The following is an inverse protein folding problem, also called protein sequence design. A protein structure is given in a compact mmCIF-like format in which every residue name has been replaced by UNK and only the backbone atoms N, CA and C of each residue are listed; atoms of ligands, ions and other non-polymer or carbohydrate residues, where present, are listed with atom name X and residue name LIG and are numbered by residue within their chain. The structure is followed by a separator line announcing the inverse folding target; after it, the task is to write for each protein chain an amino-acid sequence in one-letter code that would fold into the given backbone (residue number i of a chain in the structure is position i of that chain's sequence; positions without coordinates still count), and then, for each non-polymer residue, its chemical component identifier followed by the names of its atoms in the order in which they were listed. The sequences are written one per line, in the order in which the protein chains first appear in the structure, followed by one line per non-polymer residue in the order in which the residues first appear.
data_IF_968034210143
#
_entry.id   IF_968034210143
#
_cell.length_a   1.000
_cell.length_b   1.000
_cell.length_c   1.000
_cell.angle_alpha   90.00
_cell.angle_beta   90.00
_cell.angle_gamma   90.00
#
_symmetry.space_group_name_H-M   'P 1'
#
loop_
_entity.id
_entity.type
_entity.pdbx_description
1 polymer ?
#
# COMPACT_ATOMS: atom_id res chain seq x y z
N UNK A 1 -23.97 -8.04 -55.89
CA UNK A 1 -24.29 -6.73 -54.84
C UNK A 1 -25.16 -7.90 -54.03
N UNK A 2 -24.37 -7.02 -52.16
CA UNK A 2 -24.60 -7.33 -51.17
C UNK A 2 -24.21 -9.05 -50.41
N UNK A 3 -22.92 -8.97 -49.50
CA UNK A 3 -22.37 -9.91 -48.86
C UNK A 3 -22.86 -9.19 -47.54
N UNK A 4 -23.30 -10.16 -47.14
CA UNK A 4 -23.63 -10.09 -45.14
C UNK A 4 -22.54 -10.21 -44.37
N UNK A 5 -22.71 -9.32 -43.67
CA UNK A 5 -21.98 -8.81 -42.17
C UNK A 5 -22.43 -10.15 -41.45
N UNK A 6 -21.28 -10.98 -40.83
CA UNK A 6 -21.57 -11.91 -39.46
C UNK A 6 -20.62 -10.90 -38.22
N UNK A 7 -20.88 -10.71 -37.80
CA UNK A 7 -20.90 -9.77 -36.03
C UNK A 7 -20.58 -11.37 -35.50
N UNK A 8 -19.10 -11.65 -34.59
CA UNK A 8 -19.17 -13.03 -33.33
C UNK A 8 -19.11 -12.07 -32.64
N UNK A 9 -20.28 -12.32 -31.92
CA UNK A 9 -19.93 -11.83 -30.67
C UNK A 9 -19.56 -12.42 -29.36
N UNK A 10 -18.42 -12.46 -29.39
CA UNK A 10 -17.75 -13.97 -27.95
C UNK A 10 -17.74 -12.78 -26.86
N UNK A 11 -19.16 -13.32 -26.35
CA UNK A 11 -19.27 -13.05 -24.73
C UNK A 11 -18.59 -14.23 -24.18
N UNK A 12 -16.94 -13.50 -23.81
CA UNK A 12 -16.55 -14.63 -22.86
C UNK A 12 -16.57 -14.04 -21.64
N UNK A 13 -17.61 -15.16 -20.45
CA UNK A 13 -17.72 -14.83 -19.43
C UNK A 13 -16.52 -15.62 -18.98
N UNK A 14 -15.26 -14.69 -18.13
CA UNK A 14 -14.14 -15.12 -17.60
C UNK A 14 -14.63 -15.18 -15.67
N UNK A 15 -15.04 -16.47 -15.65
CA UNK A 15 -14.86 -17.28 -14.24
C UNK A 15 -13.57 -17.26 -13.70
N UNK A 16 -13.24 -15.79 -13.50
CA UNK A 16 -12.20 -15.84 -12.38
C UNK A 16 -11.83 -16.71 -11.28
N UNK A 17 -11.19 -17.71 -11.42
CA UNK A 17 -10.99 -18.92 -10.04
C UNK A 17 -10.80 -18.29 -9.23
N UNK A 18 -11.80 -18.85 -8.32
CA UNK A 18 -11.93 -17.78 -7.00
C UNK A 18 -10.60 -17.87 -5.93
N UNK A 19 -9.62 -17.29 -5.90
CA UNK A 19 -8.80 -17.46 -5.15
C UNK A 19 -8.92 -17.20 -3.99
N UNK A 20 -8.09 -18.40 -2.82
CA UNK A 20 -8.80 -18.36 -1.64
C UNK A 20 -8.18 -17.17 -1.02
N UNK A 21 -9.44 -16.62 -0.30
CA UNK A 21 -8.80 -15.01 0.22
C UNK A 21 -7.83 -14.82 1.37
N UNK A 22 -6.85 -14.94 1.10
CA UNK A 22 -5.62 -14.48 2.21
C UNK A 22 -6.19 -13.44 2.95
N UNK A 23 -6.87 -13.69 4.04
CA UNK A 23 -7.82 -12.87 5.14
C UNK A 23 -6.64 -12.46 5.69
N UNK A 24 -5.58 -11.49 5.42
CA UNK A 24 -4.70 -10.86 5.73
C UNK A 24 -5.31 -10.36 7.21
N UNK A 25 -4.51 -11.07 8.47
CA UNK A 25 -4.69 -10.82 10.04
C UNK A 25 -4.84 -8.83 10.06
N UNK A 26 -5.86 -9.13 10.68
CA UNK A 26 -6.63 -7.63 10.98
C UNK A 26 -5.15 -7.36 12.66
N UNK A 27 -5.08 -5.68 12.28
CA UNK A 27 -4.61 -5.28 13.58
C UNK A 27 -5.28 -4.88 14.63
N UNK A 28 -4.91 -5.29 15.81
CA UNK A 28 -6.17 -5.19 16.98
C UNK A 28 -5.94 -3.55 17.30
N UNK A 29 -7.20 -2.98 17.42
CA UNK A 29 -7.93 -1.59 17.55
C UNK A 29 -7.08 -0.74 16.62
N UNK A 30 -6.60 -0.83 15.73
CA UNK A 30 -5.96 0.13 14.57
C UNK A 30 -7.06 -0.41 13.30
N UNK A 31 -7.34 1.18 13.15
CA UNK A 31 -8.05 1.73 12.16
C UNK A 31 -7.45 2.70 11.06
N UNK A 32 -8.18 2.28 9.54
CA UNK A 32 -7.94 3.84 8.85
C UNK A 32 -9.76 4.39 8.35
N UNK A 33 -10.21 5.76 8.95
CA UNK A 33 -11.17 6.52 9.04
C UNK A 33 -11.14 7.53 7.59
N UNK A 34 -11.56 6.71 6.54
CA UNK A 34 -11.97 8.09 5.55
C UNK A 34 -13.00 8.79 5.54
N UNK A 35 -12.68 10.05 5.51
CA UNK A 35 -13.94 11.25 5.63
C UNK A 35 -14.15 11.59 4.24
N UNK A 36 -15.65 11.91 4.00
CA UNK A 36 -16.13 12.45 2.80
C UNK A 36 -15.18 13.18 1.98
N UNK A 37 -14.85 13.12 0.28
CA UNK A 37 -13.83 14.05 0.08
C UNK A 37 -14.34 15.04 -0.22
N UNK A 38 -15.50 15.56 0.01
CA UNK A 38 -16.21 16.99 -0.09
C UNK A 38 -16.19 17.59 1.65
N UNK A 39 -15.97 17.59 2.63
CA UNK A 39 -15.35 17.22 3.60
C UNK A 39 -14.18 18.67 3.34
N UNK A 40 -14.87 20.16 3.95
CA UNK A 40 -14.34 21.38 4.01
C UNK A 40 -13.44 21.31 5.33
N UNK A 41 -12.26 22.16 5.40
CA UNK A 41 -11.29 22.25 5.96
C UNK A 41 -11.90 22.07 7.76
N UNK A 42 -12.66 23.25 7.70
CA UNK A 42 -13.34 23.75 9.04
C UNK A 42 -14.23 22.51 9.94
N UNK A 43 -15.01 21.80 8.73
CA UNK A 43 -15.50 20.33 8.82
C UNK A 43 -14.30 19.38 9.26
N UNK A 44 -13.30 19.27 8.54
CA UNK A 44 -12.35 18.31 9.39
C UNK A 44 -12.13 18.61 10.74
N UNK A 45 -11.91 19.70 10.96
CA UNK A 45 -11.24 19.92 12.33
C UNK A 45 -12.26 20.16 13.57
N UNK A 46 -13.36 20.54 12.82
CA UNK A 46 -14.70 19.75 14.00
C UNK A 46 -14.75 18.43 14.54
N UNK A 47 -14.55 17.99 12.93
CA UNK A 47 -14.42 16.39 13.51
C UNK A 47 -13.65 15.78 14.45
N UNK A 48 -12.21 16.39 14.15
CA UNK A 48 -11.23 15.67 14.84
C UNK A 48 -11.16 16.32 16.71
N UNK A 49 -11.55 17.17 16.43
CA UNK A 49 -12.35 18.07 18.31
C UNK A 49 -13.20 16.99 18.60
N UNK A 50 -14.24 16.84 17.99
CA UNK A 50 -14.79 15.58 18.63
C UNK A 50 -14.40 13.96 18.76
N UNK A 51 -13.39 13.69 17.70
CA UNK A 51 -12.93 12.45 17.86
C UNK A 51 -12.04 12.49 18.94
N UNK A 52 -11.17 13.25 19.40
CA UNK A 52 -10.51 13.19 20.63
C UNK A 52 -11.28 13.15 21.65
N UNK A 53 -12.54 13.93 21.65
CA UNK A 53 -13.58 14.06 22.97
C UNK A 53 -14.29 12.57 22.96
N UNK A 54 -14.21 11.60 22.03
CA UNK A 54 -15.38 10.78 22.03
C UNK A 54 -14.13 9.72 22.80
N UNK A 55 -12.83 9.36 22.24
CA UNK A 55 -11.84 9.08 22.70
C UNK A 55 -11.77 8.99 24.22
N UNK A 56 -11.08 10.52 24.64
CA UNK A 56 -10.88 10.52 25.92
C UNK A 56 -12.12 10.30 26.95
N UNK A 57 -13.72 9.91 26.44
CA UNK A 57 -14.38 10.45 27.04
C UNK A 57 -14.51 8.47 27.90
N UNK A 58 -14.15 7.49 26.83
CA UNK A 58 -14.28 6.06 26.61
C UNK A 58 -12.84 5.62 27.50
N UNK A 59 -11.85 6.31 27.35
CA UNK A 59 -11.07 6.00 27.75
C UNK A 59 -10.69 5.70 29.04
N UNK A 60 -11.53 6.98 29.92
CA UNK A 60 -11.19 7.03 31.48
C UNK A 60 -12.36 6.46 31.92
N UNK A 61 -12.56 4.82 31.71
CA UNK A 61 -13.49 3.68 32.32
C UNK A 61 -13.01 2.55 31.80
N UNK A 62 -12.04 2.37 30.80
CA UNK A 62 -11.42 1.21 30.38
C UNK A 62 -10.44 0.89 30.36
N UNK A 63 -9.47 -0.36 30.63
CA UNK A 63 -7.47 -0.50 30.59
C UNK A 63 -7.64 -0.77 29.06
N UNK A 64 -8.07 0.02 27.89
CA UNK A 64 -7.85 -0.31 26.70
C UNK A 64 -6.79 1.21 26.36
N UNK A 65 -5.22 0.29 26.33
CA UNK A 65 -4.14 1.44 26.06
C UNK A 65 -4.54 1.29 24.55
N UNK A 66 -5.15 2.48 24.42
CA UNK A 66 -5.60 3.48 22.59
C UNK A 66 -4.96 4.53 22.78
N UNK A 67 -3.96 4.78 21.49
CA UNK A 67 -3.45 5.92 21.01
C UNK A 67 -4.27 6.93 20.44
N UNK A 68 -5.84 6.86 20.24
CA UNK A 68 -6.44 7.85 19.65
C UNK A 68 -5.74 8.27 18.29
N UNK A 69 -5.89 9.66 17.67
CA UNK A 69 -5.87 9.84 16.32
C UNK A 69 -4.48 9.80 16.37
N UNK A 70 -3.67 8.52 15.42
CA UNK A 70 -2.21 8.30 15.16
C UNK A 70 -1.77 9.49 13.73
N UNK A 71 -2.20 9.85 12.63
CA UNK A 71 -1.44 10.49 11.68
C UNK A 71 -2.43 10.90 10.57
N UNK A 72 -2.91 11.85 10.03
CA UNK A 72 -4.07 12.68 9.28
C UNK A 72 -3.21 12.58 7.76
N UNK A 73 -4.20 12.33 7.01
CA UNK A 73 -3.64 12.06 5.52
C UNK A 73 -4.51 13.16 4.67
N UNK A 74 -3.90 14.15 3.78
CA UNK A 74 -4.50 14.77 3.26
C UNK A 74 -4.16 14.85 1.84
N UNK A 75 -4.77 14.18 0.92
CA UNK A 75 -3.99 13.75 -0.52
C UNK A 75 -5.51 14.10 -1.80
N UNK A 76 -5.33 15.39 -2.31
CA UNK A 76 -6.63 15.76 -3.19
C UNK A 76 -7.85 15.34 -2.75
N UNK A 77 -8.60 14.47 -2.98
CA UNK A 77 -9.86 14.12 -2.56
C UNK A 77 -9.78 13.06 -1.02
N UNK A 78 -8.84 12.44 -1.29
CA UNK A 78 -8.20 11.98 -0.09
C UNK A 78 -7.78 12.03 1.09
N UNK A 79 -9.09 12.28 2.16
CA UNK A 79 -9.28 12.77 3.39
C UNK A 79 -9.09 11.59 4.40
N UNK A 80 -8.48 11.13 5.10
CA UNK A 80 -8.49 9.93 6.47
C UNK A 80 -7.55 10.37 7.60
N UNK A 81 -7.89 9.27 8.38
CA UNK A 81 -6.64 9.28 9.29
C UNK A 81 -6.77 8.30 9.75
N UNK A 82 -5.72 7.46 10.58
CA UNK A 82 -5.64 6.30 11.14
C UNK A 82 -5.20 6.59 12.24
N UNK A 83 -5.80 5.49 13.47
CA UNK A 83 -5.96 5.67 14.99
C UNK A 83 -6.38 4.58 15.80
N UNK A 84 -5.80 4.74 16.42
CA UNK A 84 -5.66 3.37 17.92
C UNK A 84 -6.86 3.43 18.60
N UNK A 85 -8.09 2.83 18.00
CA UNK A 85 -9.56 3.06 18.98
C UNK A 85 -10.26 1.79 19.82
N UNK A 86 -10.75 1.86 20.96
CA UNK A 86 -11.62 0.47 20.86
C UNK A 86 -12.54 0.12 20.09
N UNK A 87 -12.75 -0.97 19.88
CA UNK A 87 -13.38 -1.60 18.32
C UNK A 87 -14.79 -1.39 18.71
N UNK A 88 -15.06 -1.57 19.86
CA UNK A 88 -17.14 -1.72 20.17
C UNK A 88 -17.49 -0.29 20.55
N UNK A 89 -16.90 0.96 20.69
CA UNK A 89 -17.53 1.98 21.40
C UNK A 89 -16.87 3.08 20.62
N UNK A 90 -15.85 3.27 20.41
CA UNK A 90 -15.23 4.22 20.12
C UNK A 90 -15.23 4.46 18.02
N UNK A 91 -14.55 3.14 17.74
CA UNK A 91 -14.60 3.16 16.38
C UNK A 91 -16.48 2.62 15.89
N UNK A 92 -16.69 2.46 16.20
CA UNK A 92 -18.52 2.21 15.82
C UNK A 92 -19.37 3.98 15.86
N UNK A 93 -18.87 4.51 17.33
CA UNK A 93 -19.32 5.71 16.91
C UNK A 93 -18.69 7.18 15.74
N UNK A 94 -17.31 6.86 15.78
CA UNK A 94 -17.10 7.56 14.41
C UNK A 94 -17.79 6.85 12.69
N UNK A 95 -17.56 5.69 12.83
CA UNK A 95 -18.45 5.47 11.59
C UNK A 95 -20.03 5.62 11.50
N UNK A 96 -20.59 6.39 12.71
CA UNK A 96 -22.05 6.48 12.88
C UNK A 96 -21.88 8.15 12.56
N UNK A 97 -20.49 8.87 11.92
CA UNK A 97 -20.55 10.59 11.96
C UNK A 97 -20.85 10.63 10.43
N UNK A 98 -21.80 11.70 10.16
CA UNK A 98 -22.19 11.94 9.19
C UNK A 98 -20.94 12.38 8.02
N UNK A 99 -19.98 13.15 8.28
CA UNK A 99 -18.57 13.14 7.46
C UNK A 99 -17.64 12.31 7.51
N UNK A 100 -17.90 10.74 8.02
CA UNK A 100 -16.93 10.08 7.88
C UNK A 100 -17.61 9.13 6.51
N UNK A 101 -16.61 8.17 5.67
CA UNK A 101 -17.18 7.28 4.10
C UNK A 101 -16.92 5.97 4.86
N UNK A 102 -15.97 5.74 5.58
CA UNK A 102 -15.42 4.74 5.79
C UNK A 102 -14.79 4.65 7.03
N UNK A 103 -14.95 3.69 7.91
CA UNK A 103 -14.51 3.00 9.01
C UNK A 103 -13.32 1.57 8.50
N UNK A 104 -11.99 0.95 8.26
CA UNK A 104 -11.82 0.13 7.81
C UNK A 104 -10.30 -0.43 8.99
N UNK A 105 -10.75 -1.31 9.68
CA UNK A 105 -9.55 -2.23 10.44
C UNK A 105 -8.81 -2.24 9.39
N UNK A 106 -7.42 -1.90 10.63
CA UNK A 106 -5.90 -2.15 9.44
C UNK A 106 -5.35 -3.23 9.64
N UNK A 107 -4.83 -3.69 8.40
CA UNK A 107 -4.50 -5.16 8.18
C UNK A 107 -3.40 -4.91 7.57
N UNK A 108 -2.17 -6.36 8.21
CA UNK A 108 -1.47 -6.77 7.42
C UNK A 108 -1.28 -7.21 6.33
N UNK A 109 -0.29 -6.41 5.31
CA UNK A 109 0.37 -6.83 4.02
C UNK A 109 1.05 -8.01 4.05
N UNK A 110 1.35 -8.62 3.12
CA UNK A 110 2.27 -9.88 2.82
C UNK A 110 3.32 -9.21 0.94
N UNK A 111 4.29 -9.71 1.22
CA UNK A 111 4.83 -10.06 -0.32
C UNK A 111 4.61 -11.73 -0.16
N UNK A 112 4.00 -11.80 -1.28
CA UNK A 112 3.42 -12.97 -1.81
C UNK A 112 4.78 -14.10 -2.36
N UNK A 113 5.49 -15.39 -2.13
CA UNK A 113 6.52 -15.60 -2.76
C UNK A 113 5.79 -16.79 -3.72
N UNK A 114 5.08 -16.42 -4.51
CA UNK A 114 4.02 -16.80 -5.30
C UNK A 114 4.70 -16.95 -6.70
N UNK A 115 5.72 -18.27 -6.37
CA UNK A 115 6.49 -18.52 -7.89
C UNK A 115 4.99 -19.36 -8.95
N UNK A 116 4.54 -18.19 -9.87
CA UNK A 116 3.74 -18.65 -10.48
C UNK A 116 4.71 -18.88 -11.69
N UNK A 117 5.05 -19.96 -11.82
CA UNK A 117 5.63 -20.86 -12.69
C UNK A 117 4.23 -21.32 -13.79
N UNK A 118 4.20 -20.27 -15.11
CA UNK A 118 2.81 -20.91 -15.92
C UNK A 118 3.74 -22.14 -16.36
N UNK A 119 3.04 -23.40 -16.34
CA UNK A 119 3.15 -24.63 -16.93
C UNK A 119 3.58 -24.68 -18.39
N UNK A 120 2.64 -24.22 -18.70
CA UNK A 120 3.85 -23.58 -20.19
C UNK A 120 3.84 -22.38 -20.56
N UNK A 121 5.71 -21.83 -20.02
CA UNK A 121 5.63 -21.23 -20.45
C UNK A 121 6.58 -21.13 -22.16
N UNK A 122 5.27 -20.90 -22.95
CA UNK A 122 5.60 -20.60 -24.14
C UNK A 122 7.10 -19.65 -24.14
N UNK A 123 8.24 -19.74 -24.91
CA UNK A 123 8.92 -18.99 -25.11
C UNK A 123 8.83 -17.93 -25.53
N UNK A 124 8.39 -16.62 -24.91
CA UNK A 124 8.14 -15.42 -25.14
C UNK A 124 9.73 -15.10 -25.57
N UNK A 125 10.05 -14.63 -26.52
CA UNK A 125 11.40 -13.64 -26.99
C UNK A 125 10.83 -12.34 -26.03
N UNK A 126 11.75 -11.87 -25.03
CA UNK A 126 11.68 -10.99 -23.84
C UNK A 126 12.65 -9.97 -25.32
N UNK A 127 11.47 -9.38 -25.86
CA UNK A 127 11.77 -7.98 -26.76
C UNK A 127 12.08 -6.72 -25.30
N UNK A 128 13.01 -6.55 -25.91
CA UNK A 128 13.71 -5.39 -25.07
C UNK A 128 12.84 -4.11 -25.83
N UNK A 129 12.31 -3.23 -25.31
CA UNK A 129 12.19 -1.91 -26.05
C UNK A 129 13.62 -1.45 -26.08
N UNK A 130 13.33 -0.33 -27.14
CA UNK A 130 14.00 0.11 -27.54
C UNK A 130 14.59 1.09 -26.37
N UNK A 131 16.18 1.54 -26.72
CA UNK A 131 17.00 2.27 -25.50
C UNK A 131 16.48 3.34 -24.73
N UNK A 132 15.45 4.01 -25.67
CA UNK A 132 14.89 5.43 -24.84
C UNK A 132 13.62 4.68 -24.14
N UNK A 133 12.94 4.07 -24.08
CA UNK A 133 11.83 3.89 -23.22
C UNK A 133 11.81 3.98 -22.01
N UNK A 134 10.77 4.78 -21.50
CA UNK A 134 11.03 5.28 -19.87
C UNK A 134 11.40 6.50 -19.95
N UNK A 135 12.02 7.54 -20.54
CA UNK A 135 12.68 8.52 -20.51
C UNK A 135 11.54 9.72 -20.31
N UNK A 136 12.19 10.86 -19.32
CA UNK A 136 11.27 11.73 -18.70
C UNK A 136 9.94 10.77 -17.84
N UNK A 137 9.88 9.50 -17.51
CA UNK A 137 8.72 8.91 -16.88
C UNK A 137 9.46 8.41 -14.89
N UNK A 138 8.37 8.40 -14.34
CA UNK A 138 8.87 7.85 -12.61
C UNK A 138 8.29 6.66 -12.67
N UNK A 139 8.67 5.91 -12.25
CA UNK A 139 8.19 4.44 -11.41
C UNK A 139 8.42 4.71 -9.88
N UNK A 140 7.76 4.46 -9.58
CA UNK A 140 7.61 4.24 -7.90
C UNK A 140 7.08 2.94 -7.38
N UNK A 141 8.44 2.29 -7.06
CA UNK A 141 8.72 0.94 -6.20
C UNK A 141 7.96 1.12 -4.95
N UNK A 142 6.82 0.65 -4.27
CA UNK A 142 6.53 0.28 -3.18
C UNK A 142 6.81 -0.97 -2.70
N UNK A 143 7.63 -1.29 -2.12
CA UNK A 143 8.38 -2.72 -1.56
C UNK A 143 8.92 -2.59 -0.23
N UNK A 144 10.26 -3.35 -0.28
CA UNK A 144 11.25 -3.88 0.83
C UNK A 144 12.55 -2.64 0.60
N UNK A 145 12.39 -1.09 0.08
CA UNK A 145 13.37 -0.61 -0.29
C UNK A 145 14.19 -0.84 -1.71
N UNK A 146 15.27 0.07 -2.12
CA UNK A 146 15.64 -0.29 -3.08
C UNK A 146 17.01 -0.12 -2.83
N UNK A 147 18.44 -0.21 -3.25
CA UNK A 147 19.42 -0.09 -3.59
C UNK A 147 19.56 1.02 -4.56
N UNK A 148 19.20 2.12 -4.34
CA UNK A 148 19.57 3.38 -5.46
C UNK A 148 20.62 3.21 -5.64
N UNK A 149 21.60 2.88 -5.04
CA UNK A 149 23.42 2.91 -5.84
C UNK A 149 23.88 1.71 -6.71
N UNK A 150 22.97 1.03 -6.86
CA UNK A 150 23.19 -0.54 -7.85
C UNK A 150 23.35 -0.03 -9.18
N UNK A 151 24.57 -0.46 -9.51
CA UNK A 151 25.09 -0.64 -10.90
C UNK A 151 24.56 -0.22 -12.31
N UNK A 152 23.32 -1.05 -12.13
CA UNK A 152 22.42 -1.25 -12.90
C UNK A 152 20.92 -0.17 -12.96
N UNK A 153 21.31 0.72 -12.28
CA UNK A 153 20.62 1.87 -12.30
C UNK A 153 20.88 3.05 -12.95
N UNK A 154 22.86 3.18 -13.08
CA UNK A 154 23.04 4.07 -13.97
C UNK A 154 22.99 5.41 -12.88
N UNK A 155 22.49 5.50 -12.02
CA UNK A 155 22.22 6.65 -11.06
C UNK A 155 20.68 7.35 -11.56
N UNK A 156 19.68 6.70 -11.91
CA UNK A 156 18.20 6.31 -12.36
C UNK A 156 17.66 6.72 -11.53
N UNK A 157 17.84 5.81 -10.34
CA UNK A 157 17.23 5.33 -8.92
C UNK A 157 17.67 6.35 -7.88
N UNK A 158 16.35 6.51 -7.23
CA UNK A 158 16.34 7.67 -5.86
C UNK A 158 15.57 6.89 -4.77
N UNK A 159 15.91 7.68 -3.86
CA UNK A 159 15.02 7.21 -2.34
C UNK A 159 14.12 8.34 -2.06
N UNK A 160 12.86 7.84 -2.06
CA UNK A 160 11.41 8.91 -2.14
C UNK A 160 10.84 8.63 -0.74
N UNK A 161 9.82 7.75 -0.16
CA UNK A 161 9.47 7.71 0.90
C UNK A 161 10.22 6.52 1.65
N UNK A 162 10.39 6.52 3.16
CA UNK A 162 10.73 5.60 3.95
C UNK A 162 9.41 5.64 4.97
N UNK A 163 8.14 4.68 4.37
CA UNK A 163 7.23 4.22 5.73
C UNK A 163 7.55 3.85 7.29
N UNK A 164 8.68 3.40 7.04
CA UNK A 164 8.77 2.63 8.87
C UNK A 164 9.86 3.39 9.41
N UNK A 165 10.24 4.54 8.94
CA UNK A 165 11.80 5.25 9.38
C UNK A 165 11.23 5.51 11.03
N UNK A 166 9.91 5.75 11.49
CA UNK A 166 9.91 5.84 12.75
C UNK A 166 10.06 4.34 14.00
N UNK A 167 10.17 3.49 12.92
CA UNK A 167 10.95 1.90 13.14
C UNK A 167 12.53 2.22 13.49
N UNK A 168 12.87 3.12 13.40
CA UNK A 168 14.40 3.03 12.88
C UNK A 168 15.13 1.88 11.90
N UNK A 169 14.16 1.61 10.68
CA UNK A 169 14.58 0.95 9.87
C UNK A 169 15.08 1.55 8.56
N UNK A 170 16.55 0.82 8.01
CA UNK A 170 16.98 1.56 7.04
C UNK A 170 16.02 2.11 5.82
N UNK A 171 16.21 2.48 5.10
CA UNK A 171 15.84 3.10 3.72
C UNK A 171 16.27 1.92 2.79
N UNK A 172 17.36 1.72 2.77
CA UNK A 172 18.25 0.58 1.33
C UNK A 172 17.45 -0.76 2.21
N UNK A 173 17.54 -1.14 0.44
CA UNK A 173 16.73 -2.42 0.76
C UNK A 173 17.63 -3.68 1.39
N UNK A 174 17.09 -4.08 2.33
CA UNK A 174 17.71 -5.22 3.33
C UNK A 174 17.63 -6.90 2.79
N UNK A 175 16.44 -6.65 1.86
CA UNK A 175 15.82 -7.84 1.46
C UNK A 175 15.88 -8.22 -0.26
N UNK A 176 16.17 -7.16 -0.70
CA UNK A 176 17.00 -7.41 -2.41
C UNK A 176 15.69 -7.91 -2.73
N UNK A 177 14.51 -7.63 -2.65
CA UNK A 177 13.29 -8.12 -3.45
C UNK A 177 12.97 -6.73 -4.01
N UNK A 178 12.41 -5.91 -3.05
CA UNK A 178 12.88 -3.95 -4.18
C UNK A 178 13.44 -4.22 -5.10
N UNK A 179 14.50 -4.09 -4.77
CA UNK A 179 16.09 -4.14 -5.77
C UNK A 179 15.71 -4.46 -7.10
N UNK A 180 15.23 -5.74 -7.10
CA UNK A 180 14.84 -6.60 -7.93
C UNK A 180 13.71 -6.38 -8.77
N UNK A 181 12.49 -6.03 -8.15
CA UNK A 181 11.65 -5.74 -8.52
C UNK A 181 11.87 -4.36 -9.84
N UNK A 182 12.68 -3.99 -9.48
CA UNK A 182 12.63 -2.26 -9.35
C UNK A 182 14.13 -2.35 -11.00
N UNK A 183 14.87 -3.81 -10.79
CA UNK A 183 15.38 -4.04 -12.11
C UNK A 183 14.88 -4.51 -13.03
N UNK A 184 13.05 -5.28 -12.91
CA UNK A 184 12.78 -5.44 -14.09
C UNK A 184 12.26 -3.92 -14.20
N UNK A 185 11.85 -3.38 -13.48
CA UNK A 185 11.63 -2.23 -14.05
C UNK A 185 12.40 -0.98 -14.99
N UNK A 186 13.17 -0.88 -14.55
CA UNK A 186 14.64 0.28 -15.16
C UNK A 186 15.64 -0.01 -14.77
N UNK A 187 16.17 -1.59 -14.76
CA UNK A 187 17.58 -1.51 -14.90
C UNK A 187 18.68 -1.43 -16.27
N UNK A 188 19.56 -1.43 -16.81
CA UNK A 188 20.32 -1.02 -18.04
C UNK A 188 20.15 -2.96 -18.65
N UNK A 189 20.24 -3.71 -18.42
CA UNK A 189 20.59 -5.04 -18.88
C UNK A 189 19.36 -5.69 -19.37
N UNK A 190 18.35 -5.48 -18.17
CA UNK A 190 17.06 -6.16 -18.22
C UNK A 190 15.63 -4.89 -18.10
N UNK A 191 15.57 -3.95 -17.86
CA UNK A 191 14.71 -3.63 -17.64
C UNK A 191 13.86 -2.97 -18.74
N UNK A 192 12.51 -2.87 -18.36
CA UNK A 192 11.76 -3.02 -19.75
C UNK A 192 11.70 -1.04 -20.17
N UNK A 193 11.40 -0.70 -18.95
CA UNK A 193 11.46 0.65 -19.57
C UNK A 193 12.81 1.33 -18.59
N UNK A 194 13.98 1.29 -19.32
CA UNK A 194 15.25 1.44 -19.08
C UNK A 194 15.91 3.11 -18.74
N UNK A 195 15.32 3.99 -19.64
CA UNK A 195 15.31 5.12 -19.00
C UNK A 195 14.40 5.97 -17.88
N UNK A 196 13.60 5.00 -17.53
CA UNK A 196 12.55 5.91 -16.06
C UNK A 196 13.82 5.73 -14.89
N UNK A 197 12.69 7.18 -14.45
CA UNK A 197 13.39 7.62 -13.01
C UNK A 197 12.87 6.80 -12.10
N UNK A 198 13.61 5.65 -11.26
CA UNK A 198 13.00 4.79 -10.23
C UNK A 198 13.54 5.40 -8.74
N UNK A 199 12.10 5.52 -8.43
CA UNK A 199 11.84 6.12 -7.01
C UNK A 199 11.23 5.05 -5.91
N UNK A 200 11.82 5.13 -4.95
CA UNK A 200 11.54 3.94 -3.91
C UNK A 200 11.31 4.24 -2.79
N UNK A 201 10.20 3.77 -2.61
CA UNK A 201 8.87 3.87 -1.43
C UNK A 201 8.84 2.88 -0.92
N UNK A 202 9.53 2.33 0.50
CA UNK A 202 9.60 1.54 1.87
C UNK A 202 8.72 1.27 2.32
N UNK A 203 7.93 0.42 2.18
CA UNK A 203 6.87 0.25 3.10
C UNK A 203 6.99 -1.70 4.41
N UNK A 204 7.64 -2.32 3.41
CA UNK A 204 8.36 -3.47 3.88
C UNK A 204 9.60 -3.50 4.47
N UNK A 205 9.87 -4.17 5.64
CA UNK A 205 10.89 -4.49 6.49
C UNK A 205 11.52 -5.49 6.19
N UNK A 206 10.42 -6.78 5.61
CA UNK A 206 10.52 -8.14 6.03
C UNK A 206 9.28 -8.77 4.46
N UNK A 207 9.20 -9.84 4.43
CA UNK A 207 7.85 -10.06 3.73
C UNK A 207 6.70 -10.17 4.34
N UNK A 208 6.23 -9.38 5.28
CA UNK A 208 5.35 -8.95 6.01
C UNK A 208 5.36 -7.11 6.26
N UNK A 209 4.40 -6.60 5.88
CA UNK A 209 4.36 -5.08 5.79
C UNK A 209 2.93 -4.74 6.94
N UNK A 210 3.28 -4.33 8.32
CA UNK A 210 1.88 -3.57 8.91
C UNK A 210 1.97 -2.48 8.45
N UNK A 211 1.02 -1.73 8.74
CA UNK A 211 1.03 -0.53 8.44
C UNK A 211 2.21 0.24 9.56
N UNK A 212 3.01 1.51 9.38
CA UNK A 212 4.10 1.97 9.96
C UNK A 212 3.38 2.24 11.97
N UNK A 213 2.30 2.19 11.72
CA UNK A 213 1.85 3.17 12.65
C UNK A 213 1.01 2.00 13.73
N UNK A 214 1.72 0.84 13.82
CA UNK A 214 0.96 -0.23 14.26
C UNK A 214 2.09 -0.73 15.60
N UNK A 215 3.10 0.06 16.13
CA UNK A 215 3.76 -0.40 17.11
C UNK A 215 3.59 0.70 18.92
N UNK A 216 3.23 0.50 19.52
CA UNK A 216 3.93 -0.10 21.23
C UNK A 216 4.00 -1.54 21.14
N UNK A 217 5.57 -1.89 21.14
CA UNK A 217 5.62 -2.65 21.74
C UNK A 217 4.78 -4.29 21.58
N UNK A 218 5.22 -5.13 20.47
CA UNK A 218 5.00 -6.71 20.48
C UNK A 218 6.62 -7.37 20.52
N UNK A 219 6.69 -8.08 21.70
CA UNK A 219 8.39 -9.18 21.07
C UNK A 219 7.99 -9.97 20.48
N UNK A 220 8.93 -10.39 19.86
CA UNK A 220 9.44 -11.58 18.70
C UNK A 220 8.92 -13.04 19.32
N UNK A 221 7.48 -12.96 19.10
CA UNK A 221 7.18 -14.34 18.91
C UNK A 221 8.10 -15.20 17.78
N UNK A 222 8.91 -15.77 18.02
CA UNK A 222 9.36 -16.65 17.28
C UNK A 222 8.18 -17.81 16.34
N UNK A 223 8.34 -18.21 15.13
CA UNK A 223 7.60 -19.33 15.19
C UNK A 223 8.45 -20.57 15.32
#
# INVERSE_FOLDING_TARGET
MMSLWRLVLLVGVFVLPAWGRIISPVVPNQYIVMLKPDASPAVIDRHMRWVNRVHRNHVHGLETNTTGVIKRYSINKFKAYSGSFDSVITAAKIGRNLWVATVEPDKKCALGTGQYIPQKAQRAEYIFADAGMGNGTFAYSIDTGMNANHVEFEGRAQLGYNALADLNIPFVDNMGHGTHTAGTIGSRTYGVAKQATLISVKVFDNFTSVSPLSTPFAPPESC
#
